data_IF_622350973879
#
_entry.id   IF_622350973879
#
_cell.length_a   1.000
_cell.length_b   1.000
_cell.length_c   1.000
_cell.angle_alpha   90.00
_cell.angle_beta   90.00
_cell.angle_gamma   90.00
#
_symmetry.space_group_name_H-M   'P 1'
#
loop_
_entity.id
_entity.type
_entity.pdbx_description
1 polymer ?
#
# COMPACT_ATOMS: atom_id res chain seq x y z
N UNK A 1 -9.37 3.20 28.18
CA UNK A 1 -8.91 2.15 27.16
C UNK A 1 -8.08 0.85 27.52
N UNK A 2 -6.85 1.38 28.05
CA UNK A 2 -5.86 0.50 28.75
C UNK A 2 -6.39 -0.77 29.47
N UNK A 3 -7.23 -0.59 30.81
CA UNK A 3 -7.80 -1.28 30.99
C UNK A 3 -8.90 -2.54 30.35
N UNK A 4 -9.09 -2.07 29.62
CA UNK A 4 -10.53 -2.61 28.75
C UNK A 4 -9.53 -3.97 27.45
N UNK A 5 -8.31 -3.36 27.21
CA UNK A 5 -7.60 -4.51 26.15
C UNK A 5 -6.37 -5.04 26.62
N UNK A 6 -6.52 -4.69 28.15
CA UNK A 6 -5.05 -5.53 29.19
C UNK A 6 -3.72 -5.21 28.89
N UNK A 7 -3.43 -3.95 27.42
CA UNK A 7 -2.79 -3.46 26.93
C UNK A 7 -2.41 -1.71 26.79
N UNK A 8 -1.20 -1.51 26.91
CA UNK A 8 -0.90 -0.20 26.66
C UNK A 8 -1.74 0.82 25.38
N UNK A 9 -2.08 1.87 25.77
CA UNK A 9 -3.06 2.51 24.86
C UNK A 9 -2.44 4.25 25.00
N UNK A 10 -1.89 4.76 23.96
CA UNK A 10 -1.57 5.75 23.70
C UNK A 10 -2.49 6.96 22.95
N UNK A 11 -2.67 7.96 23.68
CA UNK A 11 -3.81 8.65 22.52
C UNK A 11 -2.74 9.92 21.30
N UNK A 12 -3.37 9.41 20.28
CA UNK A 12 -3.09 10.42 19.24
C UNK A 12 -3.22 12.04 19.14
N UNK A 13 -2.48 12.77 18.61
CA UNK A 13 -2.70 14.16 18.60
C UNK A 13 -4.02 14.78 17.98
N UNK A 14 -4.16 14.05 16.66
CA UNK A 14 -5.84 14.17 15.61
C UNK A 14 -5.74 12.49 15.48
N UNK A 15 -6.83 12.79 14.68
CA UNK A 15 -7.51 11.58 13.92
C UNK A 15 -6.46 11.28 12.48
N UNK A 16 -6.08 12.39 11.44
CA UNK A 16 -5.38 12.04 10.54
C UNK A 16 -3.91 10.92 10.98
N UNK A 17 -3.43 11.13 11.95
CA UNK A 17 -2.41 10.68 12.62
C UNK A 17 -2.72 9.10 12.58
N UNK A 18 -3.98 8.68 12.41
CA UNK A 18 -4.40 7.43 12.01
C UNK A 18 -4.59 7.12 10.21
N UNK A 19 -5.57 8.28 10.00
CA UNK A 19 -5.34 8.08 8.83
C UNK A 19 -4.57 8.14 7.58
N UNK A 20 -3.63 8.74 8.22
CA UNK A 20 -2.26 8.73 6.87
C UNK A 20 -1.26 8.04 7.69
N UNK A 21 -1.06 6.97 8.51
CA UNK A 21 -0.49 5.54 8.58
C UNK A 21 -0.09 5.26 7.61
N UNK A 22 1.17 4.89 6.87
CA UNK A 22 1.72 4.37 5.76
C UNK A 22 0.84 3.09 5.21
N UNK A 23 1.37 2.40 6.15
CA UNK A 23 1.13 0.96 6.56
C UNK A 23 0.44 0.16 5.31
N UNK A 24 -0.81 -0.23 5.32
CA UNK A 24 -1.54 -0.71 4.23
C UNK A 24 -1.83 0.09 3.12
N UNK A 25 -1.86 1.44 3.25
CA UNK A 25 -2.09 2.36 1.95
C UNK A 25 -1.23 2.27 0.77
N UNK A 26 0.12 2.40 1.45
CA UNK A 26 1.54 2.75 0.50
C UNK A 26 2.19 1.36 0.64
N UNK A 27 2.41 0.26 1.97
CA UNK A 27 2.48 -1.33 1.50
C UNK A 27 2.19 -1.89 1.03
N UNK A 28 1.19 -2.31 0.94
CA UNK A 28 0.20 -3.44 0.32
C UNK A 28 -0.31 -2.77 -1.24
N UNK A 29 0.03 -1.07 -1.52
CA UNK A 29 -0.23 -0.97 -2.64
C UNK A 29 0.59 -1.00 -3.94
N UNK A 30 1.74 -0.57 -3.26
CA UNK A 30 3.14 -0.32 -4.18
C UNK A 30 3.44 -1.99 -4.64
N UNK A 31 3.28 -2.91 -3.73
CA UNK A 31 3.78 -4.35 -3.88
C UNK A 31 2.64 -4.78 -4.91
N UNK A 32 1.27 -4.61 -4.54
CA UNK A 32 0.20 -5.27 -5.96
C UNK A 32 0.38 -4.70 -7.07
N UNK A 33 0.66 -3.62 -7.37
CA UNK A 33 1.46 -2.95 -8.64
C UNK A 33 2.37 -3.71 -9.37
N UNK A 34 3.70 -3.72 -7.95
CA UNK A 34 4.66 -4.60 -8.49
C UNK A 34 4.62 -5.72 -9.36
N UNK A 35 4.03 -6.35 -8.54
CA UNK A 35 3.47 -7.82 -8.91
C UNK A 35 2.54 -7.89 -10.55
N UNK A 36 1.36 -7.28 -10.16
CA UNK A 36 0.25 -6.72 -11.40
C UNK A 36 0.71 -5.86 -12.27
N UNK A 37 1.35 -4.88 -12.60
CA UNK A 37 1.50 -3.81 -13.22
C UNK A 37 1.54 -3.84 -14.86
N UNK A 38 1.40 -5.40 -15.63
CA UNK A 38 2.02 -5.75 -16.74
C UNK A 38 0.63 -6.24 -17.01
N UNK A 39 0.05 -6.89 -15.91
CA UNK A 39 -1.42 -7.83 -16.22
C UNK A 39 -2.23 -6.81 -16.93
N UNK A 40 -2.80 -7.97 -17.70
CA UNK A 40 -4.00 -7.63 -19.02
C UNK A 40 -4.81 -8.72 -19.12
N UNK A 41 -6.09 -8.70 -19.59
CA UNK A 41 -6.93 -10.15 -19.96
C UNK A 41 -5.92 -10.83 -21.01
N UNK A 42 -6.06 -12.23 -20.74
CA UNK A 42 -5.22 -13.43 -21.29
C UNK A 42 -3.98 -13.57 -20.30
N UNK A 43 -3.29 -12.76 -19.53
CA UNK A 43 -2.12 -13.06 -18.93
C UNK A 43 -2.67 -13.95 -17.64
N UNK A 44 -1.82 -15.30 -17.27
CA UNK A 44 -2.08 -15.95 -16.25
C UNK A 44 -0.67 -15.91 -15.91
N UNK A 45 -0.80 -16.62 -14.34
CA UNK A 45 0.38 -16.95 -13.60
C UNK A 45 -0.18 -18.76 -13.18
N UNK A 46 1.68 -19.21 -13.17
CA UNK A 46 1.32 -20.67 -12.92
C UNK A 46 1.24 -20.88 -11.52
N UNK A 47 1.46 -20.12 -10.64
CA UNK A 47 1.13 -20.42 -9.28
C UNK A 47 0.72 -19.32 -8.67
N UNK A 48 0.06 -18.80 -7.31
CA UNK A 48 -0.22 -18.13 -5.96
C UNK A 48 1.49 -17.53 -6.12
N UNK A 49 1.94 -16.13 -6.21
CA UNK A 49 2.82 -15.38 -5.88
C UNK A 49 2.95 -15.22 -4.19
N UNK A 50 3.94 -15.69 -3.26
CA UNK A 50 4.27 -15.36 -2.29
C UNK A 50 4.12 -13.63 -1.89
N UNK A 51 3.35 -12.53 -1.42
CA UNK A 51 3.07 -11.72 -1.45
C UNK A 51 4.64 -10.67 -0.58
N UNK A 52 5.05 -11.20 0.22
CA UNK A 52 5.90 -10.40 0.80
C UNK A 52 7.67 -11.05 0.50
N UNK A 53 7.57 -12.32 0.21
CA UNK A 53 8.98 -13.46 0.41
C UNK A 53 9.44 -13.21 -1.07
N UNK A 54 8.80 -12.76 -2.06
CA UNK A 54 9.18 -12.97 -3.08
C UNK A 54 9.28 -10.69 -3.77
N UNK A 55 8.86 -10.23 -3.02
CA UNK A 55 9.28 -8.94 -2.44
C UNK A 55 10.68 -8.30 -3.33
N UNK A 56 10.68 -7.17 -4.26
CA UNK A 56 11.77 -6.99 -5.21
C UNK A 56 12.21 -5.42 -5.16
N UNK A 57 13.46 -5.23 -5.45
CA UNK A 57 13.84 -3.23 -5.43
C UNK A 57 12.72 -2.63 -6.33
N UNK A 58 11.71 -3.14 -7.11
CA UNK A 58 10.90 -2.31 -7.62
C UNK A 58 9.46 -2.12 -6.99
N UNK A 59 9.28 -2.92 -5.89
CA UNK A 59 8.05 -2.73 -5.06
C UNK A 59 9.18 -1.57 -3.66
N UNK A 60 10.02 -1.74 -3.72
CA UNK A 60 10.57 -0.93 -2.53
C UNK A 60 10.36 0.30 -3.31
N UNK A 61 11.55 0.64 -4.74
CA UNK A 61 11.11 1.92 -5.01
C UNK A 61 10.00 2.50 -4.96
N UNK A 62 9.21 1.89 -5.29
CA UNK A 62 7.97 2.57 -5.48
C UNK A 62 7.25 2.93 -4.02
N UNK A 63 7.61 1.95 -3.13
CA UNK A 63 7.12 2.56 -1.27
C UNK A 63 7.54 3.67 -1.00
N UNK A 64 9.02 3.42 -0.72
CA UNK A 64 9.68 4.63 -0.81
C UNK A 64 9.45 5.78 -1.57
N UNK A 65 9.19 5.83 -3.11
CA UNK A 65 8.59 7.10 -3.60
C UNK A 65 7.38 7.08 -3.23
N UNK A 66 6.09 6.69 -2.47
CA UNK A 66 4.93 7.12 -2.17
C UNK A 66 5.35 7.52 -0.49
N UNK A 67 6.16 6.85 0.47
CA UNK A 67 6.23 6.82 1.59
C UNK A 67 7.33 8.93 1.54
N UNK A 68 7.66 9.11 0.86
CA UNK A 68 8.40 10.26 0.61
C UNK A 68 7.11 11.31 0.27
N UNK A 69 6.28 11.07 -0.84
CA UNK A 69 4.96 12.03 -1.08
C UNK A 69 4.35 11.75 0.27
N UNK A 70 3.78 10.97 0.90
CA UNK A 70 2.84 10.88 2.12
C UNK A 70 3.89 11.77 3.71
N UNK A 71 5.23 11.80 3.33
CA UNK A 71 5.72 12.66 4.38
C UNK A 71 5.78 14.23 4.34
N UNK A 72 5.56 14.46 2.70
CA UNK A 72 5.87 15.95 2.01
C UNK A 72 4.10 16.22 2.85
N UNK A 73 3.45 15.82 2.46
CA UNK A 73 2.14 15.99 3.27
C UNK A 73 1.92 16.30 4.34
N UNK A 74 2.63 15.23 5.45
CA UNK A 74 2.33 15.67 6.61
C UNK A 74 2.94 17.00 6.75
N UNK A 75 4.29 17.26 6.73
CA UNK A 75 5.37 18.45 6.67
C UNK A 75 4.05 19.84 6.30
N UNK A 76 3.39 19.38 5.02
CA UNK A 76 2.47 20.77 5.14
C UNK A 76 1.20 21.04 5.84
N UNK A 77 0.54 20.07 6.73
CA UNK A 77 -0.47 20.12 7.14
C UNK A 77 -0.51 20.90 8.37
N UNK A 78 -1.14 21.26 8.96
CA UNK A 78 -0.71 22.81 10.15
C UNK A 78 -1.35 21.79 10.96
N UNK A 79 -1.02 20.67 11.48
CA UNK A 79 -1.33 19.72 12.48
C UNK A 79 -0.31 18.80 12.84
N UNK A 80 -0.31 18.37 14.13
CA UNK A 80 0.89 17.73 14.50
C UNK A 80 0.53 16.00 14.10
N UNK A 81 1.50 15.69 13.63
CA UNK A 81 1.41 14.31 12.64
C UNK A 81 2.58 13.58 12.18
N UNK A 82 3.93 14.30 13.90
CA UNK A 82 4.96 13.59 14.26
C UNK A 82 4.52 12.07 14.35
N UNK A 83 3.56 11.48 14.70
CA UNK A 83 3.47 9.88 15.16
C UNK A 83 2.99 9.04 13.72
N UNK A 84 3.06 10.12 12.35
CA UNK A 84 2.95 9.33 11.11
C UNK A 84 4.36 8.79 10.82
N UNK A 85 5.04 7.56 11.61
CA UNK A 85 6.10 7.31 11.22
C UNK A 85 6.39 6.95 9.43
N UNK A 86 7.61 7.46 9.23
CA UNK A 86 8.03 7.06 7.96
C UNK A 86 8.24 5.37 7.54
N UNK A 87 7.79 4.68 6.34
CA UNK A 87 7.90 3.30 6.25
C UNK A 87 9.57 2.87 6.60
N UNK A 88 10.34 4.23 5.87
CA UNK A 88 12.07 4.15 6.15
C UNK A 88 12.55 3.75 7.62
N UNK A 89 11.74 4.62 7.98
CA UNK A 89 12.17 4.60 9.78
C UNK A 89 11.90 3.59 10.24
N UNK A 90 10.75 3.19 10.21
CA UNK A 90 9.55 1.59 10.82
C UNK A 90 10.75 0.58 10.68
N UNK A 91 11.34 0.69 9.32
CA UNK A 91 11.91 -0.75 8.87
C UNK A 91 13.47 -0.70 9.01
N UNK A 92 14.03 0.69 9.19
CA UNK A 92 15.27 0.74 9.64
C UNK A 92 15.95 0.44 8.20
N UNK A 93 15.56 1.14 7.24
CA UNK A 93 15.98 0.77 5.68
C UNK A 93 15.17 2.18 4.95
N UNK A 94 16.60 2.67 4.35
CA UNK A 94 16.58 3.90 3.32
C UNK A 94 16.67 3.41 1.79
N UNK A 95 17.11 2.40 1.63
CA UNK A 95 17.68 2.30 0.33
C UNK A 95 17.02 1.16 0.15
N UNK A 96 16.32 0.99 -1.62
CA UNK A 96 15.23 0.19 -2.13
C UNK A 96 15.80 -1.65 -2.12
N UNK A 97 17.29 -1.91 -1.84
CA UNK A 97 17.86 -3.36 -1.66
C UNK A 97 17.29 -3.51 -0.23
N UNK A 98 17.99 -2.53 0.99
CA UNK A 98 18.26 -2.98 1.97
C UNK A 98 16.49 -3.19 2.56
N UNK A 99 15.93 -2.40 1.90
CA UNK A 99 14.31 -2.44 2.18
C UNK A 99 13.72 -3.67 1.74
N UNK A 100 14.18 -4.26 0.53
CA UNK A 100 13.71 -5.29 -0.22
C UNK A 100 14.38 -6.24 0.81
N UNK A 101 15.36 -6.84 1.18
CA UNK A 101 16.19 -7.27 2.21
C UNK A 101 15.24 -8.17 3.51
N UNK A 102 15.33 -6.33 4.21
CA UNK A 102 14.40 -6.17 5.55
C UNK A 102 13.22 -7.18 5.35
N UNK A 103 11.86 -6.79 4.35
CA UNK A 103 11.40 -7.48 3.94
C UNK A 103 10.82 -8.69 3.95
N UNK A 104 12.15 -9.18 2.96
CA UNK A 104 11.87 -10.92 2.47
C UNK A 104 12.45 -11.53 4.19
N UNK A 105 13.02 -10.44 5.38
CA UNK A 105 13.36 -11.12 6.49
C UNK A 105 12.87 -11.69 7.60
N UNK A 106 11.37 -10.70 7.28
CA UNK A 106 10.93 -10.81 7.84
C UNK A 106 9.74 -12.51 8.46
N UNK A 107 10.20 -13.30 9.39
CA UNK A 107 9.75 -14.11 9.55
C UNK A 107 8.03 -14.57 9.88
N UNK A 108 7.36 -13.30 9.89
CA UNK A 108 5.70 -13.53 10.33
C UNK A 108 4.83 -13.11 8.99
N UNK A 109 5.93 -13.20 7.93
CA UNK A 109 5.65 -12.72 6.12
C UNK A 109 5.60 -14.05 5.17
N UNK A 110 6.13 -14.85 6.25
CA UNK A 110 6.50 -16.46 4.99
C UNK A 110 5.11 -16.98 5.09
N UNK A 111 5.24 -17.67 3.81
CA UNK A 111 4.10 -18.21 3.24
C UNK A 111 2.82 -17.52 3.05
N UNK A 112 2.59 -16.19 2.82
CA UNK A 112 1.55 -15.25 3.00
C UNK A 112 1.68 -15.26 1.24
N UNK A 113 0.54 -15.96 1.21
CA UNK A 113 -0.14 -15.75 -0.60
C UNK A 113 -0.65 -14.34 -0.92
N UNK A 114 -0.56 -13.84 -2.56
CA UNK A 114 -1.18 -12.96 -2.68
C UNK A 114 -2.69 -12.77 -3.11
N UNK A 115 -3.49 -11.67 -3.31
CA UNK A 115 -4.61 -11.96 -3.73
C UNK A 115 -4.74 -12.26 -5.14
N UNK A 116 -4.86 -13.01 -5.33
CA UNK A 116 -5.37 -13.91 -6.57
C UNK A 116 -6.25 -15.02 -6.45
N UNK A 117 -6.90 -15.34 -7.69
CA UNK A 117 -8.31 -16.55 -7.84
C UNK A 117 -7.89 -17.83 -8.68
N UNK A 118 -7.69 -18.83 -8.25
CA UNK A 118 -7.29 -20.34 -9.47
C UNK A 118 -8.08 -20.20 -10.63
N UNK A 119 -7.95 -20.53 -11.58
CA UNK A 119 -8.55 -20.83 -12.63
C UNK A 119 -7.93 -21.71 -13.67
N UNK A 120 -8.70 -22.87 -13.72
CA UNK A 120 -8.12 -23.97 -14.43
C UNK A 120 -6.44 -23.78 -13.93
N UNK A 121 -6.15 -24.72 -12.78
CA UNK A 121 -4.64 -24.41 -12.45
C UNK A 121 -3.74 -23.23 -12.71
N UNK A 122 -4.26 -22.35 -13.32
CA UNK A 122 -3.28 -21.02 -13.57
C UNK A 122 -4.03 -20.15 -12.08
N UNK A 123 -3.81 -18.85 -12.33
CA UNK A 123 -3.95 -17.74 -10.92
C UNK A 123 -3.94 -16.31 -11.80
N UNK A 124 -5.03 -15.66 -11.56
CA UNK A 124 -5.11 -14.70 -12.00
C UNK A 124 -5.56 -13.36 -10.59
N UNK A 125 -5.05 -12.39 -10.99
CA UNK A 125 -5.50 -11.08 -9.61
C UNK A 125 -7.25 -11.17 -9.13
N UNK A 126 -7.09 -10.97 -7.71
CA UNK A 126 -8.17 -11.05 -7.37
C UNK A 126 -8.87 -9.62 -6.86
N UNK A 127 -9.29 -8.40 -8.40
CA UNK A 127 -9.78 -7.10 -7.63
C UNK A 127 -10.59 -7.35 -7.31
N UNK A 128 -11.44 -8.27 -6.58
CA UNK A 128 -12.48 -8.21 -5.50
C UNK A 128 -12.25 -8.28 -4.10
N UNK A 129 -10.53 -8.28 -3.94
CA UNK A 129 -10.11 -8.88 -2.80
C UNK A 129 -10.30 -7.62 -1.88
N UNK A 130 -9.79 -7.84 -0.61
CA UNK A 130 -9.96 -6.36 0.47
C UNK A 130 -8.63 -5.69 -0.02
N UNK A 131 -7.49 -6.33 -0.67
CA UNK A 131 -6.08 -5.60 -1.05
C UNK A 131 -6.62 -4.85 -2.09
N UNK A 132 -7.03 -4.78 -3.08
CA UNK A 132 -7.84 -4.24 -3.67
C UNK A 132 -8.56 -2.86 -3.55
N UNK A 133 -9.84 -3.55 -3.41
CA UNK A 133 -11.07 -2.55 -2.86
C UNK A 133 -10.58 -1.71 -1.55
N UNK A 134 -9.98 -1.96 -0.38
CA UNK A 134 -9.92 -1.38 0.73
C UNK A 134 -8.68 -0.36 0.66
N UNK A 135 -7.60 -0.73 0.39
CA UNK A 135 -6.49 -0.44 0.31
C UNK A 135 -6.18 1.38 -0.37
N UNK A 136 -7.26 0.47 -1.66
CA UNK A 136 -6.76 1.72 -2.80
C UNK A 136 -8.21 2.69 -2.58
N UNK A 137 -9.21 2.39 -3.02
CA UNK A 137 -10.24 3.69 -2.49
C UNK A 137 -10.47 3.97 -1.16
N UNK A 138 -10.45 3.65 -0.01
CA UNK A 138 -10.51 3.82 0.77
C UNK A 138 -9.07 4.12 1.92
N UNK A 139 -7.82 4.31 1.65
CA UNK A 139 -6.89 4.68 2.19
C UNK A 139 -6.11 4.98 1.15
N UNK A 140 -5.19 4.91 0.27
CA UNK A 140 -4.44 5.47 -0.67
C UNK A 140 -5.16 6.50 -1.63
N UNK A 141 -6.35 6.72 -1.77
CA UNK A 141 -7.00 7.00 -2.46
C UNK A 141 -7.29 8.71 -1.99
N UNK A 142 -7.35 8.40 -0.31
CA UNK A 142 -7.79 9.82 0.94
C UNK A 142 -6.46 9.99 1.12
N UNK A 143 -5.21 9.52 1.40
CA UNK A 143 -3.95 10.10 0.89
C UNK A 143 -3.48 10.88 -0.14
N UNK A 144 -4.07 10.78 -1.21
CA UNK A 144 -3.94 11.51 -2.62
C UNK A 144 -4.96 12.50 -2.54
N UNK A 145 -6.14 12.35 -2.12
CA UNK A 145 -7.58 13.50 -2.21
C UNK A 145 -7.08 14.54 -1.18
N UNK A 146 -6.19 14.01 -0.04
CA UNK A 146 -6.14 14.92 0.51
C UNK A 146 -4.09 15.96 0.50
N UNK A 147 -3.84 15.59 -0.43
CA UNK A 147 -2.73 16.00 -1.02
C UNK A 147 -2.80 17.07 -1.94
N UNK A 148 -4.08 17.02 -2.90
CA UNK A 148 -4.35 17.52 -3.74
C UNK A 148 -5.08 18.50 -3.07
N UNK A 149 -5.33 18.72 -1.92
CA UNK A 149 -6.34 19.83 -1.32
C UNK A 149 -5.16 20.95 -0.54
N UNK A 150 -4.05 19.76 -0.21
CA UNK A 150 -3.04 20.86 0.30
C UNK A 150 -1.69 21.43 -1.06
N UNK A 151 -2.02 20.91 -1.92
CA UNK A 151 -1.63 20.65 -3.10
C UNK A 151 0.28 20.63 -3.35
N UNK A 152 0.05 19.12 -2.47
CA UNK A 152 1.18 18.58 -2.58
C UNK A 152 1.34 17.36 -3.91
N UNK A 153 2.41 17.46 -4.69
CA UNK A 153 2.79 16.65 -5.60
C UNK A 153 2.97 15.41 -5.34
N UNK A 154 1.94 14.22 -5.22
CA UNK A 154 1.87 12.60 -5.30
C UNK A 154 2.10 11.87 -6.67
N UNK A 155 3.12 12.14 -7.90
CA UNK A 155 2.85 11.71 -8.92
C UNK A 155 3.38 9.85 -8.59
N UNK A 156 3.59 9.16 -7.55
CA UNK A 156 3.83 8.09 -7.85
C UNK A 156 2.61 7.49 -6.78
N UNK A 157 1.91 7.39 -6.03
CA UNK A 157 0.64 7.49 -5.67
C UNK A 157 -0.30 7.77 -6.69
N UNK A 158 -0.24 8.69 -7.34
CA UNK A 158 -1.57 9.00 -8.59
C UNK A 158 -1.21 8.09 -9.41
N UNK A 159 0.11 7.65 -10.02
CA UNK A 159 0.50 6.56 -10.86
C UNK A 159 -0.08 5.02 -10.54
N UNK A 160 -0.16 4.52 -9.25
CA UNK A 160 -0.97 3.49 -8.45
C UNK A 160 -2.23 3.83 -8.27
N UNK A 161 -2.97 4.97 -7.90
CA UNK A 161 -4.31 5.13 -8.22
C UNK A 161 -4.90 5.12 -9.74
N UNK A 162 -4.20 5.49 -10.60
CA UNK A 162 -4.62 5.45 -11.53
C UNK A 162 -4.59 4.44 -12.82
N UNK A 163 -3.25 3.48 -12.20
CA UNK A 163 -3.43 1.86 -12.58
C UNK A 163 -4.45 1.00 -12.17
N UNK A 164 -4.94 1.07 -10.58
CA UNK A 164 -6.44 0.63 -10.05
C UNK A 164 -7.73 0.99 -10.62
N UNK A 165 -7.65 2.32 -10.81
CA UNK A 165 -8.95 2.70 -11.87
C UNK A 165 -8.68 2.04 -13.50
N UNK A 166 -7.67 2.26 -14.50
CA UNK A 166 -7.87 1.29 -15.37
C UNK A 166 -8.12 -0.02 -15.53
N UNK A 167 -8.15 -0.30 -14.35
CA UNK A 167 -7.82 -2.29 -14.24
C UNK A 167 -9.08 -2.61 -13.11
N UNK A 168 -10.01 -1.93 -12.82
CA UNK A 168 -11.43 -1.85 -12.26
C UNK A 168 -12.75 -1.23 -12.72
N UNK A 169 -12.10 -0.10 -13.39
CA UNK A 169 -13.21 0.57 -14.05
C UNK A 169 -14.00 -0.06 -15.57
N UNK A 170 -13.10 -0.82 -15.81
CA UNK A 170 -13.54 -2.07 -16.79
C UNK A 170 -14.60 -3.00 -16.03
N UNK A 171 -14.77 -3.11 -15.16
CA UNK A 171 -15.46 -4.50 -13.89
C UNK A 171 -16.73 -3.62 -12.99
N UNK A 172 -17.25 -2.39 -13.22
CA UNK A 172 -18.10 -1.94 -13.28
C UNK A 172 -18.21 -0.34 -13.50
N UNK A 173 -19.33 -0.22 -14.33
CA UNK A 173 -19.95 1.19 -14.62
C UNK A 173 -21.41 1.29 -13.29
N UNK A 174 -21.18 1.17 -11.97
CA UNK A 174 -22.22 0.82 -11.38
C UNK A 174 -21.88 1.46 -9.82
N UNK A 175 -20.94 2.22 -9.66
CA UNK A 175 -20.97 2.93 -7.82
C UNK A 175 -20.61 4.62 -8.47
N UNK A 176 -21.70 4.84 -9.29
CA UNK A 176 -22.16 6.16 -8.74
C UNK A 176 -23.84 6.48 -8.63
#
# INVERSE_FOLDING_TARGET
MSSIFDMPCKSLPNYLSVTLTPSNPIFHTSRLYSIFKDWHEGITYPRNILFHEEWNNEASEIMIACDNELQSLCNKIPLDLSSVESLQDYYESHFPREMTNKIRSIKAFKGLKSPMIEIENRWIPDWNSRYFIADFNYELKVIKDISDLFAVPTPTIYMLWQWYCENTENNDSSFF
#
